data_IF_448328155553
#
_entry.id   IF_448328155553
#
_cell.length_a   1.000
_cell.length_b   1.000
_cell.length_c   1.000
_cell.angle_alpha   90.00
_cell.angle_beta   90.00
_cell.angle_gamma   90.00
#
_symmetry.space_group_name_H-M   'P 1'
#
loop_
_entity.id
_entity.type
_entity.pdbx_description
1 polymer ?
#
# COMPACT_ATOMS: atom_id res chain seq x y z
N UNK A 1 11.46 3.89 -2.32
CA UNK A 1 10.47 4.43 -3.05
C UNK A 1 10.11 3.43 -4.16
N UNK A 2 8.95 3.39 -3.94
CA UNK A 2 8.19 1.42 -4.67
C UNK A 2 8.16 2.28 -6.48
N UNK A 3 8.66 1.21 -7.17
CA UNK A 3 8.25 1.85 -8.66
C UNK A 3 7.57 1.06 -9.56
N UNK A 4 7.17 1.48 -10.82
CA UNK A 4 5.68 1.16 -11.23
C UNK A 4 6.51 0.54 -12.59
N UNK A 5 5.66 -0.69 -13.14
CA UNK A 5 5.27 -1.07 -14.19
C UNK A 5 4.38 -0.63 -15.20
N UNK A 6 3.81 -0.52 -16.79
CA UNK A 6 3.12 -0.23 -17.49
C UNK A 6 3.11 -1.94 -18.22
N UNK A 7 1.33 -2.42 -17.71
CA UNK A 7 1.23 -3.59 -18.84
C UNK A 7 -0.44 -3.26 -19.67
N UNK A 8 -1.01 -3.99 -19.82
CA UNK A 8 -2.56 -4.10 -20.33
C UNK A 8 -3.34 -3.89 -19.38
N UNK A 9 -4.61 -3.27 -19.51
CA UNK A 9 -5.84 -3.38 -18.66
C UNK A 9 -6.21 -4.34 -18.28
N UNK A 10 -6.64 -3.64 -16.66
CA UNK A 10 -7.38 -4.54 -15.73
C UNK A 10 -8.19 -4.00 -15.04
N UNK A 11 -9.37 -4.36 -14.67
CA UNK A 11 -10.70 -3.64 -13.73
C UNK A 11 -9.80 -3.16 -12.31
N UNK A 12 -8.91 -3.93 -11.55
CA UNK A 12 -8.87 -4.13 -10.19
C UNK A 12 -7.40 -4.69 -10.03
N UNK A 13 -6.73 -4.50 -8.78
CA UNK A 13 -5.47 -5.61 -8.26
C UNK A 13 -5.63 -5.76 -6.88
N UNK A 14 -5.36 -6.83 -6.84
CA UNK A 14 -5.34 -7.02 -5.21
C UNK A 14 -3.84 -8.02 -4.80
N UNK A 15 -3.29 -7.15 -4.03
CA UNK A 15 -1.92 -7.54 -3.01
C UNK A 15 -2.27 -8.07 -1.69
N UNK A 16 -1.69 -9.25 -1.36
CA UNK A 16 -1.88 -9.86 0.06
C UNK A 16 -0.50 -10.12 0.79
N UNK A 17 0.05 -9.56 1.47
CA UNK A 17 1.38 -9.73 2.34
C UNK A 17 1.79 -9.34 3.73
N UNK A 18 3.11 -9.52 4.05
CA UNK A 18 3.31 -9.03 5.28
C UNK A 18 4.47 -8.63 5.79
N UNK A 19 4.82 -7.64 6.94
CA UNK A 19 6.46 -7.24 7.31
C UNK A 19 6.09 -6.85 8.48
N UNK A 20 7.61 -6.72 9.11
CA UNK A 20 7.67 -6.22 10.65
C UNK A 20 8.02 -4.72 11.08
N UNK A 21 7.72 -4.19 11.66
CA UNK A 21 8.12 -2.89 12.39
C UNK A 21 8.95 -2.83 13.91
N UNK A 22 9.29 -2.11 14.04
CA UNK A 22 9.36 -1.62 15.64
C UNK A 22 8.56 -0.64 16.35
N UNK A 23 8.06 -1.15 17.53
CA UNK A 23 7.15 -0.16 17.91
C UNK A 23 7.72 0.87 18.96
N UNK A 24 7.70 1.86 18.60
CA UNK A 24 8.00 3.40 19.16
C UNK A 24 8.04 3.63 20.75
N UNK A 25 7.35 3.13 21.50
CA UNK A 25 6.62 2.76 22.57
C UNK A 25 7.71 2.39 23.61
N UNK A 26 7.73 0.70 23.01
CA UNK A 26 8.28 -0.58 23.95
C UNK A 26 9.67 -0.76 23.32
N UNK A 27 9.44 -0.75 21.95
CA UNK A 27 10.62 -1.12 20.99
C UNK A 27 10.27 -2.69 20.82
N UNK A 28 8.84 -3.26 20.80
CA UNK A 28 8.53 -4.52 20.12
C UNK A 28 8.70 -4.57 19.04
N UNK A 29 8.53 -5.98 18.49
CA UNK A 29 8.64 -6.11 17.11
C UNK A 29 7.06 -6.28 16.79
N UNK A 30 6.54 -5.20 15.80
CA UNK A 30 5.01 -5.68 15.66
C UNK A 30 5.50 -6.38 14.22
N UNK A 31 4.20 -7.36 13.75
CA UNK A 31 4.04 -8.21 12.85
C UNK A 31 2.59 -7.75 12.12
N UNK A 32 2.47 -7.03 10.60
CA UNK A 32 1.55 -6.89 10.19
C UNK A 32 1.17 -8.05 8.75
N UNK A 33 -0.08 -7.79 9.03
CA UNK A 33 -0.49 -8.16 7.38
C UNK A 33 -1.14 -6.71 6.73
N UNK A 34 -0.73 -6.78 5.84
CA UNK A 34 -1.05 -6.33 4.56
C UNK A 34 -1.97 -6.20 3.39
N UNK A 35 -3.49 -5.37 3.34
CA UNK A 35 -3.83 -5.58 1.98
C UNK A 35 -4.27 -4.41 1.14
N UNK A 36 -3.48 -4.30 0.16
CA UNK A 36 -3.88 -3.43 -0.80
C UNK A 36 -4.41 -3.69 -2.30
N UNK A 37 -5.53 -2.91 -2.14
CA UNK A 37 -6.74 -3.29 -3.55
C UNK A 37 -6.72 -1.54 -4.39
N UNK A 38 -6.34 -1.58 -5.60
CA UNK A 38 -6.42 -0.61 -6.31
C UNK A 38 -6.74 -0.69 -7.55
N UNK A 39 -7.54 0.30 -8.28
CA UNK A 39 -7.88 0.18 -9.91
C UNK A 39 -6.47 0.97 -10.08
N UNK A 40 -6.23 0.20 -11.49
CA UNK A 40 -5.24 1.46 -11.70
C UNK A 40 -5.86 2.15 -12.72
N UNK A 41 -4.60 3.24 -12.40
CA UNK A 41 -5.25 4.48 -14.01
C UNK A 41 -4.46 4.29 -15.13
N UNK A 42 -5.64 3.93 -16.12
CA UNK A 42 -5.56 3.47 -17.41
C UNK A 42 -5.63 4.65 -18.77
N UNK A 43 -5.02 4.49 -19.58
CA UNK A 43 -5.05 4.78 -21.22
C UNK A 43 -6.16 3.85 -21.69
N UNK A 44 -6.63 3.60 -23.01
CA UNK A 44 -6.91 2.95 -24.09
C UNK A 44 -6.32 1.40 -23.85
N UNK A 45 -4.89 1.70 -23.53
CA UNK A 45 -4.35 0.63 -24.15
C UNK A 45 -3.79 0.11 -23.27
N UNK A 46 -2.72 0.77 -21.73
CA UNK A 46 -2.15 0.77 -21.13
C UNK A 46 -2.46 0.93 -20.00
N UNK A 47 -1.79 0.58 -18.61
CA UNK A 47 -2.34 0.80 -17.39
C UNK A 47 -0.78 1.25 -16.50
N UNK A 48 -0.59 2.03 -15.46
CA UNK A 48 0.27 1.67 -14.41
C UNK A 48 -0.18 1.53 -13.25
N UNK A 49 1.47 0.14 -12.73
CA UNK A 49 0.94 -0.93 -11.80
C UNK A 49 2.10 -0.43 -10.67
N UNK A 50 1.70 -1.17 -9.37
CA UNK A 50 2.51 -1.01 -8.34
C UNK A 50 3.92 -2.43 -8.59
N UNK A 51 5.62 -2.17 -8.72
CA UNK A 51 6.22 -3.24 -9.39
C UNK A 51 6.33 -3.81 -8.22
N UNK A 52 5.81 -5.09 -8.30
CA UNK A 52 5.89 -6.05 -6.83
C UNK A 52 7.62 -6.30 -5.87
N UNK A 53 8.79 -5.95 -6.58
CA UNK A 53 10.16 -6.45 -6.41
C UNK A 53 10.48 -4.85 -5.48
N UNK A 54 10.05 -3.68 -5.42
CA UNK A 54 10.60 -2.34 -5.16
C UNK A 54 9.67 -1.75 -3.98
N UNK A 55 8.12 -2.73 -4.31
CA UNK A 55 7.10 -2.97 -2.92
C UNK A 55 7.91 -3.77 -2.07
N UNK A 56 8.36 -4.66 -1.86
CA UNK A 56 9.13 -5.75 -1.12
C UNK A 56 10.12 -4.98 -0.26
N UNK A 57 10.71 -4.19 -1.01
CA UNK A 57 12.17 -3.92 -0.62
C UNK A 57 11.56 -2.41 0.53
N UNK A 58 10.72 -2.10 -0.14
CA UNK A 58 10.20 -0.85 0.63
C UNK A 58 9.51 -1.24 1.92
N UNK A 59 8.70 -2.26 1.77
CA UNK A 59 8.04 -3.12 3.00
C UNK A 59 9.25 -3.63 3.99
N UNK A 60 10.81 -3.88 3.22
CA UNK A 60 11.43 -4.65 3.95
C UNK A 60 12.59 -3.25 4.99
N UNK A 61 11.96 -2.34 4.63
CA UNK A 61 12.96 -1.10 5.16
C UNK A 61 12.54 -0.96 6.56
N UNK A 62 10.70 -0.97 6.66
CA UNK A 62 10.22 -1.22 8.03
C UNK A 62 10.74 -2.06 9.00
N UNK A 63 11.28 -2.81 8.90
CA UNK A 63 11.95 -3.93 9.87
C UNK A 63 12.56 -3.19 10.93
N UNK A 64 13.53 -2.45 10.55
CA UNK A 64 14.66 -1.94 11.71
C UNK A 64 13.82 -0.43 12.13
N UNK A 65 12.83 0.11 11.58
CA UNK A 65 12.10 1.13 11.94
C UNK A 65 11.55 1.36 12.82
N UNK A 66 11.63 1.96 13.60
CA UNK A 66 10.64 2.58 14.86
C UNK A 66 9.20 3.99 14.06
N UNK A 67 8.32 3.33 14.34
CA UNK A 67 7.17 4.15 13.39
C UNK A 67 5.84 3.44 13.76
N UNK A 68 5.13 4.63 14.39
CA UNK A 68 3.36 4.01 14.26
C UNK A 68 2.45 3.62 12.98
N UNK A 69 1.79 2.83 13.31
CA UNK A 69 0.55 1.86 13.27
C UNK A 69 0.17 2.46 11.93
N UNK A 70 -0.36 3.46 12.36
CA UNK A 70 -0.76 5.38 11.70
C UNK A 70 -0.16 5.74 10.29
N UNK A 71 1.01 5.90 10.84
CA UNK A 71 2.23 6.72 9.95
C UNK A 71 2.40 5.25 9.26
N UNK A 72 2.70 4.46 9.52
CA UNK A 72 2.71 3.08 8.32
C UNK A 72 2.03 3.15 7.33
N UNK A 73 0.94 3.20 7.75
CA UNK A 73 -0.18 3.03 6.56
C UNK A 73 -0.02 4.13 5.69
N UNK A 74 0.31 5.29 6.16
CA UNK A 74 0.25 6.43 5.67
C UNK A 74 1.35 7.01 4.63
N UNK A 75 2.09 6.29 5.44
CA UNK A 75 3.75 6.23 4.31
C UNK A 75 3.66 5.06 2.74
N UNK A 76 3.37 4.04 3.42
CA UNK A 76 2.63 2.66 2.32
C UNK A 76 1.73 3.58 0.93
N UNK A 77 0.35 4.36 1.70
CA UNK A 77 -0.26 4.92 0.76
C UNK A 77 0.07 5.78 -0.10
N UNK A 78 1.05 7.07 0.71
CA UNK A 78 2.03 8.06 -0.33
C UNK A 78 2.86 7.43 -0.97
N UNK A 79 3.33 6.74 -0.94
CA UNK A 79 4.26 5.73 -1.73
C UNK A 79 3.44 4.87 -2.97
N UNK A 80 2.68 4.43 -2.91
CA UNK A 80 1.47 3.90 -3.90
C UNK A 80 0.97 4.43 -5.28
N UNK A 81 0.52 6.01 -4.09
CA UNK A 81 0.11 6.94 -5.33
C UNK A 81 1.11 7.76 -6.03
N UNK A 82 2.75 7.73 -5.57
CA UNK A 82 3.53 8.29 -6.26
C UNK A 82 3.42 7.19 -7.51
N UNK A 83 3.61 5.94 -7.08
CA UNK A 83 4.52 4.94 -8.03
C UNK A 83 3.28 4.71 -8.76
N UNK A 84 1.86 4.45 -8.62
CA UNK A 84 1.16 4.06 -9.81
C UNK A 84 -0.17 5.30 -10.14
N UNK A 85 -0.44 5.65 -8.88
CA UNK A 85 -1.64 7.76 -9.58
C UNK A 85 -2.76 6.80 -9.63
N UNK A 86 -3.37 5.60 -8.56
CA UNK A 86 -4.83 5.09 -8.63
C UNK A 86 -6.15 5.91 -8.58
N UNK A 87 -7.12 5.12 -9.20
CA UNK A 87 -8.24 6.05 -9.23
C UNK A 87 -9.00 5.97 -8.18
N UNK A 88 -9.04 4.58 -7.24
CA UNK A 88 -9.50 4.19 -6.01
C UNK A 88 -8.19 3.02 -5.48
N UNK A 89 -8.05 3.66 -4.37
CA UNK A 89 -6.71 2.89 -3.69
C UNK A 89 -7.56 2.72 -1.95
N UNK A 90 -7.60 1.19 -1.45
CA UNK A 90 -7.55 0.60 -0.43
C UNK A 90 -6.29 0.44 0.02
N UNK A 91 -6.10 0.74 1.42
CA UNK A 91 -5.04 -0.23 2.17
C UNK A 91 -5.90 -0.49 3.55
N UNK A 92 -5.45 -1.77 3.66
CA UNK A 92 -6.05 -2.32 5.21
C UNK A 92 -4.60 -3.44 5.79
N UNK A 93 -4.56 -2.37 7.11
CA UNK A 93 -3.12 -3.13 8.12
C UNK A 93 -3.84 -3.49 8.99
N UNK A 94 -3.63 -4.68 9.31
CA UNK A 94 -3.65 -6.03 10.40
C UNK A 94 -2.27 -6.57 11.41
N UNK A 95 -3.05 -5.95 12.45
CA UNK A 95 -1.41 -6.45 13.47
C UNK A 95 -2.53 -6.91 15.05
N UNK A 96 -1.33 -7.46 15.75
CA UNK A 96 -2.00 -7.68 16.83
C UNK A 96 -0.90 -6.71 17.94
N UNK A 97 -1.35 -6.09 19.33
CA UNK A 97 -0.56 -6.32 20.67
C UNK A 97 -1.14 -7.05 21.80
N UNK A 98 -0.41 -7.58 22.32
CA UNK A 98 -1.03 -7.92 23.68
C UNK A 98 -2.64 -8.87 23.42
N UNK A 99 -2.81 -8.99 22.45
CA UNK A 99 -4.24 -10.24 22.54
C UNK A 99 -4.72 -9.16 21.80
N UNK A 100 -4.88 -8.02 21.46
CA UNK A 100 -5.82 -7.04 21.07
C UNK A 100 -5.17 -6.95 19.69
N UNK A 101 -6.52 -7.57 18.83
CA UNK A 101 -6.61 -7.15 17.20
C UNK A 101 -6.80 -6.05 16.74
N UNK A 102 -5.91 -5.60 16.07
CA UNK A 102 -7.06 -3.96 15.02
C UNK A 102 -6.88 -3.85 14.19
N UNK A 103 -7.52 -3.17 13.43
CA UNK A 103 -7.54 -3.38 11.90
C UNK A 103 -7.49 -1.70 11.98
N UNK A 104 -6.18 -1.07 10.79
CA UNK A 104 -6.54 0.18 10.41
C UNK A 104 -6.49 0.19 8.77
N UNK A 105 -7.41 0.94 8.47
CA UNK A 105 -8.22 1.36 6.77
C UNK A 105 -8.05 2.55 6.68
N UNK A 106 -7.44 3.00 5.28
CA UNK A 106 -7.23 3.99 4.70
C UNK A 106 -7.62 3.92 2.90
N UNK A 107 -9.28 4.84 2.25
CA UNK A 107 -9.53 4.94 1.13
C UNK A 107 -9.03 5.84 0.63
N UNK A 108 -8.73 6.17 -0.52
CA UNK A 108 -8.50 6.93 -1.48
C UNK A 108 -9.80 6.98 -2.72
N UNK A 109 -10.73 8.12 -3.09
CA UNK A 109 -11.33 7.71 -4.12
C UNK A 109 -11.19 9.33 -4.93
N UNK A 110 -10.19 8.94 -5.81
CA UNK A 110 -10.08 10.35 -6.85
C UNK A 110 -11.51 10.30 -7.95
N UNK A 111 -11.93 11.30 -7.80
CA UNK A 111 -13.03 11.73 -8.77
C UNK A 111 -12.45 12.06 -10.33
N UNK A 112 -13.45 11.30 -10.72
CA UNK A 112 -12.65 11.78 -12.16
C UNK A 112 -11.46 11.87 -13.00
N UNK A 113 -11.04 11.01 -13.84
CA UNK A 113 -10.25 11.45 -14.74
C UNK A 113 -10.68 11.09 -15.96
N UNK A 114 -11.70 11.99 -16.70
CA UNK A 114 -12.49 11.42 -17.41
C UNK A 114 -11.71 10.82 -19.03
N UNK A 115 -11.58 10.25 -19.20
CA UNK A 115 -11.21 9.46 -20.68
C UNK A 115 -11.64 10.25 -21.66
N UNK A 116 -11.36 11.32 -22.00
CA UNK A 116 -11.07 11.82 -23.03
C UNK A 116 -10.74 10.90 -24.56
N UNK A 117 -11.66 11.09 -25.63
CA UNK A 117 -11.56 9.95 -26.53
C UNK A 117 -10.40 11.00 -27.81
#
# INVERSE_FOLDING_TARGET
MIKSIVAKPVDRVELETGFTAICPIDGSVDNYSLRIMYRPRCSSDECTYVELSSLREFLDSFRNKAVYHEDVLNEIMNEIIEAANPSELTIILISEYKGIKYVIERKLNMPNYQHES
#
